data_IF_975611459320
#
_entry.id   IF_975611459320
#
_cell.length_a   1.000
_cell.length_b   1.000
_cell.length_c   1.000
_cell.angle_alpha   90.00
_cell.angle_beta   90.00
_cell.angle_gamma   90.00
#
_symmetry.space_group_name_H-M   'P 1'
#
loop_
_entity.id
_entity.type
_entity.pdbx_description
1 polymer ?
#
# COMPACT_ATOMS: atom_id res chain seq x y z
N UNK A 1 13.32 -33.29 -16.69
CA UNK A 1 13.78 -32.42 -16.31
C UNK A 1 12.94 -30.97 -15.82
N UNK A 2 13.34 -31.14 -14.58
CA UNK A 2 12.88 -29.80 -13.95
C UNK A 2 13.35 -28.25 -14.33
N UNK A 3 12.34 -27.25 -14.77
CA UNK A 3 13.11 -26.00 -14.59
C UNK A 3 12.95 -25.11 -13.31
N UNK A 4 14.54 -25.32 -12.65
CA UNK A 4 14.69 -24.50 -11.68
C UNK A 4 13.85 -23.57 -11.86
N UNK A 5 13.33 -22.80 -10.46
CA UNK A 5 12.46 -22.27 -10.47
C UNK A 5 13.44 -20.60 -10.52
N UNK A 6 13.21 -20.04 -11.21
CA UNK A 6 13.84 -18.52 -12.00
C UNK A 6 13.27 -17.65 -10.92
N UNK A 7 12.59 -17.81 -10.39
CA UNK A 7 11.81 -17.05 -9.02
C UNK A 7 12.38 -17.10 -8.03
N UNK A 8 13.16 -18.15 -7.14
CA UNK A 8 14.26 -18.64 -6.30
C UNK A 8 15.29 -17.87 -6.02
N UNK A 9 16.13 -17.53 -7.39
CA UNK A 9 17.35 -17.50 -7.59
C UNK A 9 17.69 -15.66 -6.81
N UNK A 10 17.03 -14.91 -6.98
CA UNK A 10 16.63 -13.54 -6.91
C UNK A 10 17.47 -13.11 -5.28
N UNK A 11 16.38 -14.18 -4.65
CA UNK A 11 16.49 -14.59 -2.88
C UNK A 11 18.08 -14.67 -2.76
N UNK A 12 19.14 -15.39 -3.73
CA UNK A 12 20.37 -15.96 -3.51
C UNK A 12 21.35 -15.00 -3.44
N UNK A 13 21.00 -13.13 -3.49
CA UNK A 13 22.04 -11.91 -3.38
C UNK A 13 21.14 -11.23 -2.38
N UNK A 14 22.15 -10.84 -1.22
CA UNK A 14 21.92 -10.27 -0.32
C UNK A 14 21.29 -8.76 -1.29
N UNK A 15 19.91 -8.22 -0.81
CA UNK A 15 19.80 -7.05 -1.31
C UNK A 15 19.18 -5.92 0.27
N UNK A 16 19.17 -6.27 1.49
CA UNK A 16 19.11 -5.88 2.76
C UNK A 16 19.82 -4.77 2.72
N UNK A 17 20.92 -4.04 2.52
CA UNK A 17 21.32 -2.85 2.65
C UNK A 17 20.82 -2.28 1.72
N UNK A 18 20.70 -2.18 0.95
CA UNK A 18 19.15 -1.43 -0.40
C UNK A 18 17.99 -1.42 0.57
N UNK A 19 17.40 -2.27 0.85
CA UNK A 19 16.19 -2.87 1.61
C UNK A 19 16.18 -1.24 2.78
N UNK A 20 17.01 -1.07 3.51
CA UNK A 20 17.41 -0.76 4.65
C UNK A 20 17.13 0.97 4.13
N UNK A 21 17.47 1.37 3.13
CA UNK A 21 17.50 2.70 2.43
C UNK A 21 16.02 3.20 2.28
N UNK A 22 14.87 2.31 2.08
CA UNK A 22 13.84 2.32 2.22
C UNK A 22 13.19 3.60 2.53
N UNK A 23 12.49 5.22 2.44
CA UNK A 23 12.56 6.19 2.83
C UNK A 23 11.04 5.50 4.00
N UNK A 24 10.12 4.47 3.92
CA UNK A 24 9.63 4.14 4.46
C UNK A 24 9.77 3.62 5.85
N UNK A 25 11.07 3.11 6.15
CA UNK A 25 11.58 2.69 7.02
C UNK A 25 12.06 3.94 8.13
N UNK A 26 12.14 4.86 8.21
CA UNK A 26 12.81 6.86 8.70
C UNK A 26 11.45 6.33 9.97
N UNK A 27 12.59 7.12 11.18
CA UNK A 27 11.87 7.11 12.05
C UNK A 27 11.69 5.86 13.43
N UNK A 28 12.15 4.66 13.01
CA UNK A 28 12.52 3.38 13.49
C UNK A 28 10.75 2.14 13.11
N UNK A 29 10.52 3.05 12.21
CA UNK A 29 9.38 1.67 11.52
C UNK A 29 9.69 0.68 10.62
N UNK A 30 9.25 -0.74 11.14
CA UNK A 30 9.62 -1.71 10.25
C UNK A 30 8.42 -2.08 9.80
N UNK A 31 8.74 -2.75 8.33
CA UNK A 31 7.65 -3.31 7.04
C UNK A 31 7.18 -4.69 7.68
N UNK A 32 5.70 -4.73 7.57
CA UNK A 32 5.40 -5.62 8.20
C UNK A 32 3.83 -6.13 6.91
N UNK A 33 3.89 -5.30 6.26
CA UNK A 33 2.83 -6.05 4.97
C UNK A 33 4.15 -5.18 4.05
N UNK A 34 3.66 -6.17 2.38
CA UNK A 34 4.23 -5.34 1.17
C UNK A 34 3.52 -6.38 0.17
N UNK A 35 2.38 -6.42 -0.33
CA UNK A 35 1.91 -6.64 -1.93
C UNK A 35 1.41 -5.48 -2.75
N UNK A 36 1.64 -5.99 -4.14
CA UNK A 36 0.37 -5.30 -4.96
C UNK A 36 -1.05 -6.03 -4.58
N UNK A 37 -2.13 -4.77 -4.69
CA UNK A 37 -2.79 -5.35 -4.71
C UNK A 37 -4.12 -4.36 -6.04
N UNK A 38 -5.38 -5.02 -6.42
CA UNK A 38 -6.17 -4.20 -7.16
C UNK A 38 -6.89 -3.63 -6.20
N UNK A 39 -6.96 -2.40 -7.33
CA UNK A 39 -7.42 -0.61 -6.54
C UNK A 39 -8.70 -0.42 -7.85
N UNK A 40 -9.68 -0.01 -7.61
CA UNK A 40 -10.70 1.19 -8.27
C UNK A 40 -10.16 2.58 -8.13
N UNK A 41 -9.10 3.06 -9.33
CA UNK A 41 -9.24 4.42 -8.71
C UNK A 41 -10.15 5.24 -9.64
N UNK A 42 -10.70 5.93 -8.23
CA UNK A 42 -11.61 7.21 -8.91
C UNK A 42 -10.88 8.97 -8.41
N UNK A 43 -11.40 9.65 -9.52
CA UNK A 43 -10.81 11.14 -9.62
C UNK A 43 -12.08 11.72 -9.08
N UNK A 44 -12.15 12.43 -8.39
CA UNK A 44 -13.26 13.27 -7.64
C UNK A 44 -12.99 15.08 -7.97
N UNK A 45 -13.42 15.32 -8.93
CA UNK A 45 -13.23 16.83 -9.71
C UNK A 45 -14.47 18.02 -8.54
N UNK A 46 -15.59 16.84 -8.35
CA UNK A 46 -16.53 18.05 -7.94
C UNK A 46 -17.50 17.00 -6.98
N UNK A 47 -17.81 17.47 -6.10
CA UNK A 47 -18.77 17.05 -4.87
C UNK A 47 -20.22 16.35 -5.68
N UNK A 48 -20.41 17.83 -6.74
CA UNK A 48 -22.14 17.08 -6.80
C UNK A 48 -22.17 16.38 -8.24
N UNK A 49 -20.98 16.25 -8.88
CA UNK A 49 -21.16 14.99 -9.95
C UNK A 49 -21.32 13.48 -9.69
N UNK A 50 -22.11 12.52 -10.42
CA UNK A 50 -22.03 11.45 -10.26
C UNK A 50 -20.49 10.94 -10.32
N UNK A 51 -20.12 9.72 -8.96
CA UNK A 51 -18.92 9.19 -9.40
C UNK A 51 -18.30 8.73 -10.95
N UNK A 52 -17.72 8.96 -11.17
CA UNK A 52 -17.01 8.46 -12.58
C UNK A 52 -16.79 7.07 -12.08
N UNK A 53 -17.02 6.08 -13.02
CA UNK A 53 -16.56 4.60 -13.22
C UNK A 53 -15.17 4.79 -13.48
N UNK A 54 -14.40 4.11 -12.25
CA UNK A 54 -12.71 4.37 -11.96
C UNK A 54 -11.82 2.97 -12.95
N UNK A 55 -10.96 3.85 -12.91
CA UNK A 55 -10.39 2.76 -13.50
C UNK A 55 -9.34 1.78 -12.47
N UNK A 56 -9.43 0.54 -12.87
CA UNK A 56 -8.42 -0.69 -12.37
C UNK A 56 -7.20 -0.54 -12.57
N UNK A 57 -6.27 -0.47 -11.33
CA UNK A 57 -5.15 -0.66 -11.30
C UNK A 57 -4.01 -1.12 -10.01
N UNK A 58 -3.33 -1.44 -10.21
CA UNK A 58 -2.05 -2.58 -9.24
C UNK A 58 -1.52 -1.43 -8.68
N UNK A 59 -1.62 -1.44 -7.26
CA UNK A 59 -1.48 -0.66 -6.28
C UNK A 59 -0.57 -1.33 -5.49
N UNK A 60 0.76 -0.55 -5.47
CA UNK A 60 2.14 -1.42 -4.27
C UNK A 60 1.70 -0.72 -2.76
N UNK A 61 1.28 -1.61 -2.12
CA UNK A 61 0.74 -1.71 -0.72
C UNK A 61 1.98 -1.99 0.08
N UNK A 62 2.44 -0.70 0.77
CA UNK A 62 3.44 -1.44 2.23
C UNK A 62 2.86 -0.61 3.43
N UNK A 63 2.59 -1.42 4.49
CA UNK A 63 2.32 -1.06 5.65
C UNK A 63 3.35 -1.11 6.24
N UNK A 64 3.78 -0.28 6.91
CA UNK A 64 4.90 -0.09 8.10
C UNK A 64 4.09 -0.12 9.38
N UNK A 65 5.05 -0.47 11.08
CA UNK A 65 4.98 -0.49 12.04
C UNK A 65 5.86 0.18 12.91
N UNK A 66 5.92 1.23 13.76
CA UNK A 66 6.46 1.92 14.82
C UNK A 66 5.85 1.09 16.34
N UNK A 67 7.31 0.20 16.83
CA UNK A 67 7.05 -0.76 18.23
C UNK A 67 7.10 -2.24 17.45
N UNK A 68 6.42 -2.76 18.43
CA UNK A 68 5.85 -4.20 17.81
C UNK A 68 4.65 -4.66 17.42
N UNK A 69 4.56 -5.47 16.54
CA UNK A 69 3.22 -5.69 15.79
C UNK A 69 2.16 -5.79 16.97
N UNK A 70 2.12 -6.50 17.84
CA UNK A 70 1.45 -6.57 19.18
C UNK A 70 1.23 -5.63 19.57
N UNK A 71 2.30 -4.75 19.78
CA UNK A 71 2.02 -3.56 20.98
C UNK A 71 2.18 -2.38 19.99
N UNK A 72 1.58 -1.95 18.48
CA UNK A 72 2.03 -0.69 17.71
C UNK A 72 1.64 0.76 18.60
N UNK A 73 2.64 1.21 18.24
CA UNK A 73 2.53 2.80 18.71
C UNK A 73 2.20 3.63 17.72
N UNK A 74 2.40 3.39 16.59
CA UNK A 74 1.98 3.91 15.07
C UNK A 74 2.00 2.81 13.88
N UNK A 75 0.75 3.15 13.09
CA UNK A 75 0.70 2.23 11.76
C UNK A 75 0.55 3.10 10.88
N UNK A 76 2.08 3.13 9.69
CA UNK A 76 1.66 3.80 8.31
C UNK A 76 1.66 3.24 7.19
N UNK A 77 0.63 3.85 6.36
CA UNK A 77 0.60 2.80 4.93
C UNK A 77 1.10 3.72 4.06
N UNK A 78 1.93 2.95 3.23
CA UNK A 78 2.61 3.83 1.88
C UNK A 78 1.91 3.44 0.64
N UNK A 79 1.40 3.88 -0.03
CA UNK A 79 0.60 3.67 -1.35
C UNK A 79 0.97 4.24 -2.48
N UNK A 80 1.97 2.88 -3.74
CA UNK A 80 2.67 3.66 -4.27
C UNK A 80 2.53 2.74 -5.71
N UNK A 81 2.67 3.13 -7.02
CA UNK A 81 2.19 3.24 -8.17
C UNK A 81 3.28 2.46 -9.14
N UNK A 82 3.33 1.90 -10.08
CA UNK A 82 4.41 1.37 -11.06
C UNK A 82 4.07 1.88 -12.45
N UNK A 83 3.19 2.27 -12.66
CA UNK A 83 2.46 3.37 -13.66
C UNK A 83 2.23 5.07 -13.81
N UNK A 84 2.49 5.04 -11.99
CA UNK A 84 2.48 6.72 -12.47
C UNK A 84 3.60 6.53 -10.92
N UNK A 85 4.92 7.19 -11.45
CA UNK A 85 5.49 7.41 -10.37
C UNK A 85 5.39 8.21 -9.03
N UNK A 86 4.63 9.24 -9.85
CA UNK A 86 4.12 10.98 -8.69
C UNK A 86 3.18 9.91 -7.56
N UNK A 87 2.32 8.95 -8.55
CA UNK A 87 1.51 8.31 -7.56
C UNK A 87 2.52 8.06 -5.94
N UNK A 88 1.92 8.60 -4.84
CA UNK A 88 2.53 8.34 -3.73
C UNK A 88 1.70 8.76 -2.31
N UNK A 89 1.27 8.03 -1.37
CA UNK A 89 0.25 8.35 -0.58
C UNK A 89 0.44 7.92 0.52
N UNK A 90 0.50 8.36 1.55
CA UNK A 90 0.45 7.90 2.92
C UNK A 90 -0.68 8.37 4.24
N UNK A 91 -0.79 7.17 4.60
CA UNK A 91 -1.79 7.41 5.60
C UNK A 91 -0.84 6.69 7.12
N UNK A 92 -0.83 7.80 8.56
CA UNK A 92 -0.38 7.42 9.61
C UNK A 92 -1.07 7.35 10.68
N UNK A 93 -1.41 6.20 11.55
CA UNK A 93 -2.18 5.76 12.58
C UNK A 93 -1.83 5.75 13.93
N UNK A 94 -2.00 6.46 14.94
CA UNK A 94 -1.43 6.00 16.32
C UNK A 94 -3.14 5.65 17.15
N UNK A 95 -2.71 5.38 18.08
CA UNK A 95 -4.50 4.92 19.40
C UNK A 95 -4.68 6.19 19.55
N UNK A 96 -4.52 7.10 19.78
CA UNK A 96 -5.33 8.58 19.73
C UNK A 96 -6.35 8.59 17.95
N UNK A 97 -5.54 8.50 17.25
CA UNK A 97 -6.37 8.73 15.25
C UNK A 97 -7.17 7.61 15.55
N UNK A 98 -6.91 6.61 15.55
CA UNK A 98 -7.67 4.98 15.82
C UNK A 98 -8.71 5.63 16.83
N UNK A 99 -8.91 5.93 17.81
CA UNK A 99 -10.19 6.30 18.77
C UNK A 99 -11.35 7.20 17.87
N UNK A 100 -10.95 7.90 17.11
CA UNK A 100 -11.77 8.99 16.27
C UNK A 100 -11.91 8.08 15.34
N UNK A 101 -11.68 7.41 14.38
CA UNK A 101 -11.64 6.50 13.42
C UNK A 101 -12.61 5.75 13.94
N UNK A 102 -12.52 5.25 15.00
CA UNK A 102 -13.29 3.72 15.33
C UNK A 102 -14.75 4.26 16.00
N UNK A 103 -14.92 6.00 16.59
CA UNK A 103 -15.91 6.15 17.22
C UNK A 103 -16.95 6.71 15.99
N UNK A 104 -15.90 7.51 14.59
CA UNK A 104 -16.76 7.97 13.26
C UNK A 104 -17.40 6.91 12.69
N UNK A 105 -16.75 5.66 12.44
CA UNK A 105 -16.93 4.61 11.31
C UNK A 105 -17.85 3.53 12.23
N UNK A 106 -18.23 3.76 13.59
CA UNK A 106 -18.51 2.88 14.36
C UNK A 106 -17.45 1.23 14.77
N UNK A 107 -16.53 0.80 14.21
CA UNK A 107 -15.57 0.26 14.35
C UNK A 107 -15.53 -0.72 16.13
N UNK A 108 -15.64 -2.14 15.95
CA UNK A 108 -15.45 -2.52 16.96
C UNK A 108 -14.78 -3.63 17.40
N UNK A 109 -13.29 -3.09 16.76
CA UNK A 109 -11.90 -3.54 17.24
C UNK A 109 -11.25 -2.57 17.81
N UNK A 110 -10.37 -2.74 18.49
CA UNK A 110 -9.21 -1.67 19.74
C UNK A 110 -7.75 -1.60 18.33
N UNK A 111 -7.20 -0.42 18.47
CA UNK A 111 -6.28 0.05 17.89
C UNK A 111 -4.85 -1.60 17.69
N UNK A 112 -4.78 -2.15 18.65
CA UNK A 112 -4.16 -3.66 18.55
C UNK A 112 -4.27 -4.62 17.66
N UNK A 113 -5.80 -4.37 17.46
CA UNK A 113 -6.18 -5.11 16.35
C UNK A 113 -6.22 -4.61 14.61
N UNK A 114 -5.74 -3.49 14.76
CA UNK A 114 -6.31 -2.46 13.43
C UNK A 114 -5.04 -3.31 12.16
N UNK A 115 -4.05 -3.41 12.66
CA UNK A 115 -2.72 -4.07 11.62
C UNK A 115 -3.65 -4.98 11.38
N UNK A 116 -3.92 -6.64 12.06
CA UNK A 116 -4.14 -7.11 10.98
C UNK A 116 -5.95 -6.96 10.52
N UNK A 117 -6.52 -6.42 11.32
CA UNK A 117 -7.60 -6.12 10.03
C UNK A 117 -6.94 -5.50 8.59
N UNK A 118 -6.35 -4.72 8.32
CA UNK A 118 -5.74 -3.71 7.51
C UNK A 118 -5.08 -5.17 6.74
N UNK A 119 -4.29 -5.65 7.00
CA UNK A 119 -3.60 -7.00 6.30
C UNK A 119 -4.94 -7.98 5.50
N UNK A 120 -6.07 -8.23 6.73
CA UNK A 120 -6.73 -9.31 6.18
C UNK A 120 -8.12 -8.16 4.87
N UNK A 121 -8.07 -7.41 5.25
CA UNK A 121 -8.86 -6.52 4.15
C UNK A 121 -7.86 -6.25 2.98
N UNK A 122 -6.94 -6.10 2.71
CA UNK A 122 -6.20 -5.92 1.45
C UNK A 122 -5.95 -7.18 0.92
N UNK A 123 -5.48 -8.51 1.80
CA UNK A 123 -5.25 -9.94 1.55
C UNK A 123 -6.64 -10.59 0.71
N UNK A 124 -7.78 -10.18 1.07
CA UNK A 124 -9.20 -10.17 0.57
C UNK A 124 -9.38 -9.72 -0.42
N UNK A 125 -8.97 -8.33 -0.95
CA UNK A 125 -9.51 -8.01 -2.35
C UNK A 125 -8.43 -8.64 -3.18
N UNK A 126 -7.06 -9.09 -2.73
CA UNK A 126 -6.21 -9.69 -3.86
C UNK A 126 -6.78 -11.13 -3.91
N UNK A 127 -7.48 -11.89 -3.01
CA UNK A 127 -7.92 -13.29 -3.23
C UNK A 127 -9.50 -13.70 -3.78
N UNK A 128 -10.48 -12.16 -3.73
CA UNK A 128 -11.76 -12.14 -3.98
C UNK A 128 -12.02 -10.92 -4.42
N UNK A 129 -11.32 -10.46 -5.51
CA UNK A 129 -11.44 -8.76 -6.31
C UNK A 129 -13.07 -8.55 -6.66
N UNK A 130 -14.14 -9.98 -6.82
CA UNK A 130 -15.62 -9.48 -7.07
C UNK A 130 -16.23 -9.30 -5.54
N UNK A 131 -15.88 -9.65 -4.62
CA UNK A 131 -16.52 -9.58 -3.39
C UNK A 131 -16.04 -8.67 -2.43
N UNK A 132 -14.59 -8.08 -2.50
CA UNK A 132 -14.08 -7.46 -1.57
C UNK A 132 -13.59 -6.35 -2.97
N UNK A 133 -13.51 -4.98 -2.82
CA UNK A 133 -13.38 -3.95 -3.90
C UNK A 133 -12.44 -2.87 -2.79
N UNK A 134 -11.43 -2.89 -2.78
CA UNK A 134 -10.44 -1.12 -2.90
C UNK A 134 -11.23 -0.31 -3.00
N UNK A 135 -11.64 0.19 -3.00
CA UNK A 135 -11.61 2.12 -3.99
C UNK A 135 -10.88 2.90 -3.80
N UNK A 136 -10.21 3.89 -4.18
CA UNK A 136 -8.75 4.68 -3.83
C UNK A 136 -9.45 5.71 -4.50
N UNK A 137 -10.23 6.76 -3.81
CA UNK A 137 -11.14 8.40 -4.19
C UNK A 137 -10.29 9.14 -4.28
N UNK A 138 -9.14 9.71 -5.00
CA UNK A 138 -8.37 11.32 -5.19
C UNK A 138 -9.83 12.35 -5.36
N UNK A 139 -9.38 13.46 -4.06
CA UNK A 139 -10.19 14.58 -3.83
C UNK A 139 -9.56 15.90 -4.36
N UNK A 140 -9.78 16.58 -4.37
CA UNK A 140 -9.00 17.85 -4.80
C UNK A 140 -7.82 18.11 -3.35
N UNK A 141 -7.05 18.60 -3.66
CA UNK A 141 -5.82 19.52 -2.22
C UNK A 141 -4.99 18.16 -1.77
N UNK A 142 -5.00 16.78 -2.48
CA UNK A 142 -3.74 15.86 -2.82
C UNK A 142 -4.71 15.21 -1.29
N UNK A 143 -5.97 15.17 -0.86
CA UNK A 143 -6.34 14.09 0.19
C UNK A 143 -7.08 12.70 -0.99
N UNK A 144 -6.57 12.30 -0.38
CA UNK A 144 -7.56 10.76 -0.57
C UNK A 144 -8.51 10.19 0.36
N UNK A 145 -8.91 9.46 -0.27
CA UNK A 145 -9.58 8.06 0.70
C UNK A 145 -9.85 6.75 0.22
N UNK A 146 -9.60 5.47 0.73
CA UNK A 146 -9.63 4.29 0.57
C UNK A 146 -10.54 3.86 1.32
N UNK A 147 -11.58 3.13 0.65
CA UNK A 147 -13.00 2.67 0.97
C UNK A 147 -12.72 0.71 0.78
N UNK A 148 -12.75 0.37 2.01
CA UNK A 148 -13.11 -1.16 1.76
C UNK A 148 -14.39 -1.52 1.48
N UNK A 149 -14.59 -2.36 0.08
CA UNK A 149 -16.21 -2.41 0.27
C UNK A 149 -16.07 -4.06 0.03
N UNK A 150 -17.73 -4.92 0.86
CA UNK A 150 -17.82 -6.16 0.24
C UNK A 150 -19.01 -6.05 -0.58
N UNK A 151 -19.15 -6.70 -1.86
CA UNK A 151 -19.89 -6.72 -2.66
C UNK A 151 -21.04 -7.99 -1.86
N UNK A 152 -22.33 -7.77 -1.55
CA UNK A 152 -22.99 -8.45 -0.81
C UNK A 152 -23.94 -9.58 -1.99
N UNK A 153 -23.80 -9.41 -3.44
CA UNK A 153 -24.23 -9.35 -4.79
C UNK A 153 -26.13 -8.21 -4.28
N UNK A 154 -26.76 -8.50 -3.66
CA UNK A 154 -27.67 -7.44 -3.58
C UNK A 154 -27.36 -6.11 -2.58
N UNK A 155 -26.13 -5.75 -2.28
CA UNK A 155 -25.92 -4.97 -1.60
C UNK A 155 -24.22 -4.57 -1.26
N UNK A 156 -23.64 -3.21 -1.50
CA UNK A 156 -22.41 -2.95 -1.22
C UNK A 156 -22.37 -2.63 0.35
N UNK A 157 -21.42 -3.03 0.63
CA UNK A 157 -21.38 -2.61 2.35
C UNK A 157 -20.01 -1.97 2.50
N UNK A 158 -19.74 -0.85 2.74
CA UNK A 158 -18.65 -0.19 3.37
C UNK A 158 -17.89 -0.96 4.50
N UNK A 159 -16.60 -1.41 4.82
CA UNK A 159 -16.00 -2.01 5.66
C UNK A 159 -14.92 -1.22 6.55
N UNK A 160 -14.75 -0.45 6.23
CA UNK A 160 -13.17 0.53 6.45
C UNK A 160 -13.16 1.52 5.58
N UNK A 161 -12.71 2.70 6.07
CA UNK A 161 -12.64 3.87 5.14
C UNK A 161 -11.46 4.34 5.84
N UNK A 162 -10.14 4.62 5.37
CA UNK A 162 -8.98 5.17 5.51
C UNK A 162 -8.51 6.56 4.86
N UNK A 163 -8.03 7.49 5.55
CA UNK A 163 -8.13 8.33 4.86
C UNK A 163 -6.46 8.78 4.70
N UNK A 164 -5.93 9.33 3.08
CA UNK A 164 -4.56 9.08 2.91
C UNK A 164 -4.32 10.86 2.36
N UNK A 165 -2.95 10.72 2.40
CA UNK A 165 -2.62 12.44 1.99
C UNK A 165 -1.02 12.16 0.90
N UNK A 166 -1.70 13.09 -0.21
CA UNK A 166 -0.60 13.16 -1.13
C UNK A 166 0.79 13.42 -0.49
N UNK A 167 2.00 12.87 -0.70
CA UNK A 167 3.10 13.28 0.19
C UNK A 167 3.56 14.33 -0.58
N UNK A 168 4.58 14.88 -0.38
CA UNK A 168 5.29 16.40 -0.66
C UNK A 168 6.04 15.55 -1.76
N UNK A 169 6.56 16.96 -2.62
CA UNK A 169 7.64 16.36 -3.85
C UNK A 169 8.99 15.72 -3.13
N UNK A 170 9.45 16.33 -2.12
CA UNK A 170 10.56 15.64 -1.87
C UNK A 170 10.50 14.28 -1.64
N UNK A 171 9.37 14.12 -0.80
CA UNK A 171 9.36 12.48 -0.10
C UNK A 171 9.26 11.75 -1.45
N UNK A 172 8.40 12.00 -2.45
CA UNK A 172 7.74 11.46 -3.88
C UNK A 172 9.03 11.37 -4.48
N UNK A 173 9.97 12.36 -4.84
CA UNK A 173 11.37 11.72 -5.40
C UNK A 173 12.43 11.23 -4.63
N UNK A 174 12.49 10.97 -3.39
CA UNK A 174 13.40 10.40 -2.55
C UNK A 174 13.01 8.79 -2.57
N UNK A 175 11.44 8.60 -2.85
CA UNK A 175 10.92 6.97 -2.99
C UNK A 175 11.00 6.83 -4.72
N UNK A 176 11.12 7.64 -5.26
CA UNK A 176 11.81 7.03 -6.64
C UNK A 176 12.94 7.00 -6.70
N UNK A 177 13.65 7.49 -6.20
CA UNK A 177 15.39 7.41 -6.17
C UNK A 177 15.66 6.41 -5.36
N UNK A 178 15.19 6.26 -4.60
CA UNK A 178 15.06 4.68 -4.08
C UNK A 178 14.89 3.35 -5.06
N UNK A 179 13.49 3.29 -5.25
CA UNK A 179 12.86 2.40 -6.17
C UNK A 179 13.85 2.36 -7.50
N UNK A 180 13.97 3.30 -8.23
CA UNK A 180 15.06 3.15 -9.52
C UNK A 180 16.31 2.81 -9.25
N UNK A 181 17.10 2.85 -7.72
CA UNK A 181 17.97 2.54 -7.42
C UNK A 181 18.11 1.12 -6.61
N UNK A 182 16.89 0.41 -6.42
CA UNK A 182 16.86 -0.77 -6.40
C UNK A 182 16.77 -1.39 -7.39
N UNK A 183 15.82 -1.22 -8.74
CA UNK A 183 15.38 -1.74 -9.48
C UNK A 183 16.67 -1.86 -11.03
N UNK A 184 17.81 -0.62 -10.76
CA UNK A 184 19.22 -0.20 -11.56
C UNK A 184 20.02 -1.56 -10.88
N UNK A 185 19.72 -1.63 -9.57
CA UNK A 185 20.80 -2.50 -8.97
C UNK A 185 20.66 -4.06 -9.73
N UNK A 186 19.27 -4.87 -9.21
CA UNK A 186 18.96 -5.80 -9.81
C UNK A 186 18.85 -6.08 -11.46
N UNK A 187 18.88 -5.09 -12.21
CA UNK A 187 18.90 -5.57 -13.46
C UNK A 187 20.56 -5.31 -13.48
N UNK A 188 21.47 -4.34 -13.12
CA UNK A 188 22.59 -4.76 -13.44
C UNK A 188 23.13 -5.82 -12.80
N UNK A 189 23.25 -6.51 -12.43
CA UNK A 189 23.00 -8.25 -11.53
C UNK A 189 22.54 -9.23 -12.83
N UNK A 190 21.53 -8.62 -13.32
CA UNK A 190 20.78 -9.79 -14.15
C UNK A 190 21.63 -9.63 -15.60
N UNK A 191 21.67 -8.34 -16.12
CA UNK A 191 22.85 -8.46 -17.19
C UNK A 191 24.03 -8.76 -17.13
N UNK A 192 24.67 -8.87 -15.92
CA UNK A 192 25.95 -9.00 -16.02
C UNK A 192 26.21 -10.62 -16.07
N UNK A 193 24.73 -11.58 -15.37
CA UNK A 193 24.56 -12.77 -16.16
C UNK A 193 24.26 -13.53 -17.03
N UNK A 194 23.54 -12.57 -18.15
CA UNK A 194 23.73 -12.63 -19.82
C UNK A 194 24.64 -12.68 -20.29
N UNK A 195 25.63 -11.84 -19.79
CA UNK A 195 26.84 -11.92 -20.89
C UNK A 195 28.12 -13.00 -20.23
N UNK A 196 27.58 -13.84 -19.42
CA UNK A 196 28.73 -14.85 -19.09
C UNK A 196 27.90 -15.95 -19.63
N UNK A 197 27.29 -16.20 -20.73
CA UNK A 197 26.28 -17.32 -21.40
C UNK A 197 26.78 -16.89 -22.98
#
# INVERSE_FOLDING_TARGET
MNKPDMNNFLCQFDFSSLQELDPGLVDGYNLSYSKEVPFEIRMQEHESKPQEVGSLDVICVNIFVLGDELNAQSIKIVLTSETDLFFHFTQTVNENDFEHMQNNQKLMINFSEYLQVLIKMFNSCIKDPQSFLAIFTIKQNGIAQLEFIKNMEYKFIELLVCQFIKSSDEITKENITYRYNVIKSKNGIMYNRLKVY
#
